data_IF_146424956882
#
_entry.id   IF_146424956882
#
_cell.length_a   1.000
_cell.length_b   1.000
_cell.length_c   1.000
_cell.angle_alpha   90.00
_cell.angle_beta   90.00
_cell.angle_gamma   90.00
#
_symmetry.space_group_name_H-M   'P 1'
#
loop_
_entity.id
_entity.type
_entity.pdbx_description
1 polymer ?
#
# COMPACT_ATOMS: atom_id res chain seq x y z
N UNK A 1 19.19 -64.84 54.09
CA UNK A 1 17.41 -64.65 52.98
C UNK A 1 16.83 -64.00 53.99
N UNK A 2 16.45 -62.85 52.80
CA UNK A 2 15.13 -61.83 53.10
C UNK A 2 14.68 -60.64 52.42
N UNK A 3 15.37 -60.29 51.15
CA UNK A 3 14.75 -59.13 50.41
C UNK A 3 13.78 -58.91 50.48
N UNK A 4 12.85 -57.70 51.48
CA UNK A 4 12.05 -57.47 51.20
C UNK A 4 11.51 -56.50 50.15
N UNK A 5 11.14 -57.12 49.30
CA UNK A 5 10.86 -56.33 47.99
C UNK A 5 9.21 -55.24 48.10
N UNK A 6 9.90 -54.21 48.39
CA UNK A 6 9.27 -52.83 48.14
C UNK A 6 8.15 -52.61 47.27
N UNK A 7 6.86 -52.94 47.20
CA UNK A 7 5.96 -52.95 46.03
C UNK A 7 5.83 -51.66 45.99
N UNK A 8 6.09 -50.68 45.27
CA UNK A 8 6.07 -49.40 45.25
C UNK A 8 4.48 -49.16 44.53
N UNK A 9 3.54 -48.12 45.76
CA UNK A 9 2.38 -48.37 44.83
C UNK A 9 2.10 -47.21 43.83
N UNK A 10 2.12 -48.33 42.59
CA UNK A 10 1.96 -47.69 41.47
C UNK A 10 0.97 -46.04 41.01
N UNK A 11 -0.46 -46.31 41.84
CA UNK A 11 -0.95 -45.45 41.78
C UNK A 11 -0.92 -44.07 42.06
N UNK A 12 -0.05 -44.08 43.32
CA UNK A 12 0.42 -42.81 43.85
C UNK A 12 1.47 -42.41 42.95
N UNK A 13 2.39 -43.38 42.10
CA UNK A 13 3.54 -43.18 41.35
C UNK A 13 3.16 -42.23 39.71
N UNK A 14 1.74 -42.76 39.48
CA UNK A 14 0.95 -42.02 38.16
C UNK A 14 0.68 -40.37 38.83
N UNK A 15 0.37 -40.11 39.80
CA UNK A 15 0.35 -39.08 40.04
C UNK A 15 0.73 -37.64 40.43
N UNK A 16 2.26 -38.58 41.32
CA UNK A 16 3.80 -37.81 40.95
C UNK A 16 4.01 -37.72 39.41
N UNK A 17 3.87 -38.32 38.46
CA UNK A 17 4.38 -38.00 37.42
C UNK A 17 3.42 -37.21 36.67
N UNK A 18 2.77 -37.22 36.58
CA UNK A 18 1.66 -36.44 35.78
C UNK A 18 1.59 -35.05 36.39
N UNK A 19 1.94 -34.77 38.00
CA UNK A 19 2.04 -33.42 38.61
C UNK A 19 3.60 -32.48 37.72
N UNK A 20 4.39 -33.40 37.78
CA UNK A 20 5.83 -33.25 37.31
C UNK A 20 6.14 -32.94 35.53
N UNK A 21 4.93 -33.38 34.98
CA UNK A 21 4.47 -33.27 33.30
C UNK A 21 4.23 -31.87 33.37
N UNK A 22 2.88 -31.78 34.31
CA UNK A 22 2.29 -30.40 34.05
C UNK A 22 3.24 -29.15 34.00
N UNK A 23 4.03 -29.28 34.71
CA UNK A 23 5.54 -28.17 35.07
C UNK A 23 6.17 -27.81 33.77
N UNK A 24 5.99 -28.70 32.40
CA UNK A 24 6.99 -28.47 31.21
C UNK A 24 6.21 -27.71 30.53
N UNK A 25 4.54 -27.16 30.83
CA UNK A 25 3.91 -26.35 29.66
C UNK A 25 4.15 -25.13 29.87
N UNK A 26 4.60 -24.34 31.21
CA UNK A 26 4.82 -23.15 31.75
C UNK A 26 5.79 -22.43 31.36
N UNK A 27 7.02 -22.95 30.11
CA UNK A 27 7.90 -22.43 29.56
C UNK A 27 7.99 -22.21 27.48
N UNK A 28 6.25 -21.85 27.61
CA UNK A 28 5.73 -22.18 26.37
C UNK A 28 5.28 -20.11 26.45
N UNK A 29 6.05 -19.40 26.66
CA UNK A 29 5.79 -17.59 26.74
C UNK A 29 6.39 -16.91 27.68
N UNK A 30 7.80 -17.14 27.26
CA UNK A 30 9.11 -16.00 28.04
C UNK A 30 9.11 -14.98 26.16
N UNK A 31 7.86 -14.03 26.12
CA UNK A 31 8.52 -13.03 25.31
C UNK A 31 8.67 -12.11 25.96
N UNK A 32 10.17 -12.14 26.01
CA UNK A 32 10.64 -10.82 26.81
C UNK A 32 9.80 -9.21 26.19
N UNK A 33 9.39 -9.30 27.16
CA UNK A 33 8.67 -7.63 27.42
C UNK A 33 9.75 -6.74 27.23
N UNK A 34 10.10 -6.05 26.60
CA UNK A 34 10.66 -4.83 26.80
C UNK A 34 9.82 -3.72 26.51
N UNK A 35 9.18 -3.65 27.98
CA UNK A 35 8.20 -2.42 27.66
C UNK A 35 7.87 -1.13 27.06
N UNK A 36 9.32 -0.66 26.08
CA UNK A 36 9.89 0.57 26.07
C UNK A 36 10.02 0.52 24.24
N UNK A 37 9.69 -0.50 23.73
CA UNK A 37 9.49 -0.35 21.96
C UNK A 37 8.08 -0.25 22.18
N UNK A 38 8.07 1.97 21.55
CA UNK A 38 7.01 1.77 20.96
C UNK A 38 6.98 1.24 19.93
N UNK A 39 5.72 0.21 19.60
CA UNK A 39 5.74 -0.02 17.91
C UNK A 39 6.13 0.44 16.80
N UNK A 40 7.35 0.20 16.36
CA UNK A 40 7.92 0.75 15.56
C UNK A 40 6.65 1.19 14.01
N UNK A 41 6.16 2.11 13.96
CA UNK A 41 5.00 2.15 12.70
C UNK A 41 5.50 1.28 11.99
N UNK A 42 4.43 0.71 11.07
CA UNK A 42 4.77 -0.70 10.10
C UNK A 42 4.16 0.20 9.21
N UNK A 43 5.10 0.38 7.99
CA UNK A 43 5.18 0.83 6.33
C UNK A 43 4.90 -0.73 5.79
N UNK A 44 3.93 -0.19 4.50
CA UNK A 44 3.69 -0.41 3.76
C UNK A 44 3.74 -0.02 2.26
N UNK A 45 4.33 -1.24 1.11
CA UNK A 45 4.32 -0.74 -0.50
C UNK A 45 3.04 -0.25 -0.73
N UNK A 46 3.03 0.75 -0.87
CA UNK A 46 1.23 1.47 -1.55
C UNK A 46 1.80 2.12 -3.25
N UNK A 47 0.80 1.17 -3.48
CA UNK A 47 0.63 1.54 -5.44
C UNK A 47 -0.01 2.87 -5.02
N UNK A 48 0.61 3.91 -6.17
CA UNK A 48 0.15 5.13 -6.36
C UNK A 48 -0.68 5.08 -8.18
N UNK A 49 -2.37 4.87 -8.58
CA UNK A 49 -2.63 5.30 -9.80
C UNK A 49 -3.38 6.36 -10.08
N UNK A 50 -3.83 6.89 -11.22
CA UNK A 50 -4.49 7.78 -12.06
C UNK A 50 -5.73 7.22 -12.23
N UNK A 51 -6.95 7.32 -12.50
CA UNK A 51 -8.46 6.31 -12.71
C UNK A 51 -9.29 7.45 -13.71
N UNK A 52 -9.91 7.94 -14.67
CA UNK A 52 -10.99 9.13 -15.06
C UNK A 52 -11.73 9.60 -13.67
N UNK A 53 -12.42 9.90 -14.77
CA UNK A 53 -13.25 10.68 -14.04
C UNK A 53 -14.42 11.19 -14.74
N UNK A 54 -15.89 11.14 -14.76
CA UNK A 54 -16.86 10.65 -14.97
C UNK A 54 -17.00 12.03 -16.44
N UNK A 55 -17.11 11.59 -18.01
CA UNK A 55 -17.07 12.84 -18.65
C UNK A 55 -18.46 12.70 -19.41
N UNK A 56 -19.27 13.06 -19.42
CA UNK A 56 -20.89 12.90 -19.81
C UNK A 56 -20.75 13.69 -21.27
N UNK A 57 -20.17 13.74 -22.61
CA UNK A 57 -20.16 13.95 -23.23
C UNK A 57 -19.66 13.26 -24.90
N UNK A 58 -20.45 13.25 -25.96
CA UNK A 58 -20.41 12.23 -26.66
C UNK A 58 -19.36 12.46 -27.47
N UNK A 59 -19.83 14.07 -27.85
CA UNK A 59 -18.71 14.92 -28.92
C UNK A 59 -17.08 14.51 -28.50
N UNK A 60 -16.30 14.22 -26.90
CA UNK A 60 -15.02 13.95 -26.48
C UNK A 60 -14.93 12.93 -27.12
N UNK A 61 -13.52 12.74 -27.56
CA UNK A 61 -12.95 11.41 -27.60
C UNK A 61 -11.65 11.26 -27.23
N UNK A 62 -10.92 11.99 -25.97
CA UNK A 62 -9.79 12.16 -25.38
C UNK A 62 -9.92 13.46 -24.28
N UNK A 63 -9.38 12.97 -23.50
CA UNK A 63 -9.32 14.07 -22.01
C UNK A 63 -7.29 13.77 -21.53
N UNK A 64 -6.92 14.42 -22.33
CA UNK A 64 -5.19 14.60 -21.82
C UNK A 64 -4.96 15.49 -20.57
N UNK A 65 -4.34 15.09 -19.92
CA UNK A 65 -3.38 15.76 -18.46
C UNK A 65 -2.17 15.66 -18.92
N UNK A 66 -1.10 16.60 -18.42
CA UNK A 66 -0.05 16.43 -18.54
C UNK A 66 0.77 16.36 -16.96
N UNK A 67 1.02 15.30 -16.37
CA UNK A 67 1.85 15.50 -14.84
C UNK A 67 3.10 15.50 -14.84
N UNK A 68 3.73 16.98 -14.05
CA UNK A 68 5.07 16.59 -14.25
C UNK A 68 5.51 16.20 -12.84
N UNK A 69 5.07 16.37 -12.14
CA UNK A 69 5.38 15.65 -10.48
C UNK A 69 4.26 15.27 -9.59
N UNK A 70 4.28 14.04 -9.26
CA UNK A 70 3.32 13.87 -7.59
C UNK A 70 4.23 13.55 -6.59
N UNK A 71 3.69 14.23 -5.20
CA UNK A 71 4.22 14.58 -4.04
C UNK A 71 3.35 13.69 -3.37
N UNK A 72 4.14 12.78 -2.58
CA UNK A 72 3.23 12.37 -0.95
C UNK A 72 3.83 12.94 0.05
N UNK A 73 2.92 13.62 1.07
CA UNK A 73 3.45 13.97 1.88
C UNK A 73 4.81 15.61 1.84
N UNK A 74 4.83 15.91 0.53
CA UNK A 74 5.62 16.97 0.28
C UNK A 74 6.69 16.27 -0.39
N UNK A 75 6.70 15.02 -0.15
CA UNK A 75 8.26 14.88 -0.80
C UNK A 75 7.92 14.24 -2.54
N UNK A 76 8.77 14.49 -3.42
CA UNK A 76 8.44 13.63 -4.79
C UNK A 76 8.12 12.27 -4.64
N UNK A 77 7.52 12.00 -5.65
CA UNK A 77 7.51 10.42 -5.83
C UNK A 77 8.55 9.78 -6.88
N UNK A 78 9.30 8.72 -6.03
CA UNK A 78 10.78 8.39 -6.76
C UNK A 78 10.37 7.77 -8.11
N UNK A 79 11.80 8.14 -9.04
CA UNK A 79 11.16 7.57 -10.40
C UNK A 79 9.90 7.88 -11.02
N UNK A 80 9.35 8.92 -10.97
CA UNK A 80 8.24 9.49 -11.30
C UNK A 80 8.76 10.34 -12.46
N UNK A 81 8.60 10.49 -13.84
CA UNK A 81 9.02 11.18 -15.10
C UNK A 81 7.63 11.80 -15.70
N UNK A 82 7.55 12.98 -15.89
CA UNK A 82 6.83 13.94 -16.68
C UNK A 82 5.97 12.81 -17.62
N UNK A 83 4.36 12.61 -17.69
CA UNK A 83 3.76 11.84 -18.25
C UNK A 83 2.69 12.33 -18.46
N UNK A 84 2.07 12.26 -19.93
CA UNK A 84 0.90 12.95 -20.01
C UNK A 84 -0.03 11.62 -20.50
N UNK A 85 -1.01 11.90 -19.79
CA UNK A 85 -2.31 10.89 -19.75
C UNK A 85 -3.68 10.79 -20.57
N UNK A 86 -3.77 10.17 -21.26
CA UNK A 86 -5.56 10.09 -21.47
C UNK A 86 -6.09 9.54 -20.97
N UNK A 87 -7.22 10.72 -19.60
CA UNK A 87 -8.04 10.11 -18.52
C UNK A 87 -9.15 10.00 -19.17
N UNK A 88 -9.57 9.61 -20.45
CA UNK A 88 -10.45 9.02 -21.11
C UNK A 88 -10.14 7.35 -21.62
N UNK A 89 -8.97 7.17 -22.03
CA UNK A 89 -8.57 5.38 -22.15
C UNK A 89 -8.81 4.74 -20.52
N UNK A 90 -9.07 5.24 -19.20
CA UNK A 90 -9.08 4.67 -18.28
C UNK A 90 -10.61 4.32 -17.81
N UNK A 91 -11.64 4.75 -18.47
CA UNK A 91 -12.87 3.75 -18.11
C UNK A 91 -12.93 2.41 -18.08
N UNK A 92 -13.71 1.78 -17.70
CA UNK A 92 -14.16 0.36 -16.90
C UNK A 92 -13.74 -0.13 -15.95
N UNK A 93 -13.05 0.60 -15.24
CA UNK A 93 -12.04 0.10 -13.56
C UNK A 93 -10.79 -0.20 -14.58
N UNK A 94 -10.19 0.25 -15.38
CA UNK A 94 -8.90 0.53 -16.17
C UNK A 94 -8.17 1.73 -15.08
N UNK A 95 -7.03 1.39 -14.64
CA UNK A 95 -6.03 2.80 -14.25
C UNK A 95 -4.61 2.62 -14.96
N UNK A 96 -4.27 3.94 -14.68
CA UNK A 96 -3.04 4.18 -14.79
C UNK A 96 -2.01 3.92 -13.46
N UNK A 97 -1.17 3.30 -13.51
CA UNK A 97 0.10 3.23 -12.25
C UNK A 97 1.23 4.54 -12.64
N UNK A 98 1.42 5.60 -11.83
CA UNK A 98 1.93 6.25 -11.34
C UNK A 98 3.72 6.20 -11.16
N UNK A 99 2.95 5.06 -9.74
CA UNK A 99 4.63 4.53 -9.18
C UNK A 99 4.14 3.95 -7.86
N UNK A 100 5.24 3.64 -6.92
CA UNK A 100 4.93 3.35 -5.56
C UNK A 100 5.55 4.24 -4.54
N UNK A 101 4.94 4.22 -3.26
CA UNK A 101 5.61 4.62 -2.13
C UNK A 101 5.42 3.83 -0.59
N UNK A 102 6.15 3.79 0.14
CA UNK A 102 5.94 3.00 1.44
C UNK A 102 5.59 4.56 2.16
N UNK A 103 4.11 3.72 2.93
CA UNK A 103 3.71 4.86 3.66
C UNK A 103 3.47 4.08 4.83
N UNK A 104 3.45 4.52 6.10
CA UNK A 104 3.42 4.29 7.43
C UNK A 104 1.69 3.90 7.65
N UNK A 105 1.39 2.40 8.36
CA UNK A 105 -0.19 2.29 8.32
C UNK A 105 -0.95 3.07 9.76
N UNK A 106 -1.92 3.27 9.49
CA UNK A 106 -2.60 4.24 10.54
C UNK A 106 -2.42 5.82 10.53
N UNK A 107 -1.55 6.38 9.05
CA UNK A 107 -1.64 7.58 8.87
C UNK A 107 -2.47 8.35 7.43
N UNK A 108 -2.78 9.33 7.76
CA UNK A 108 -3.33 10.60 6.79
C UNK A 108 -2.35 10.54 5.84
N UNK A 109 -2.02 10.29 4.32
CA UNK A 109 -0.89 10.58 3.45
C UNK A 109 -2.04 12.10 2.63
N UNK A 110 -0.86 13.44 2.28
CA UNK A 110 -1.29 13.93 1.66
C UNK A 110 -0.53 13.65 0.22
N UNK A 111 -1.80 13.97 -0.70
CA UNK A 111 -1.30 14.11 -2.11
C UNK A 111 -1.40 14.79 -2.94
N UNK A 112 -0.09 15.53 -3.71
CA UNK A 112 -0.54 16.65 -4.77
C UNK A 112 0.34 16.31 -5.89
N UNK A 113 -0.53 16.58 -6.69
CA UNK A 113 -0.39 16.16 -8.41
C UNK A 113 -0.29 17.55 -9.23
N UNK A 114 1.15 17.87 -9.43
CA UNK A 114 1.61 19.42 -10.25
C UNK A 114 1.22 18.96 -11.76
N UNK A 115 0.40 19.58 -12.62
CA UNK A 115 0.01 19.93 -13.81
C UNK A 115 1.02 20.77 -14.46
N UNK A 116 1.25 21.21 -15.78
CA UNK A 116 1.78 21.99 -16.60
C UNK A 116 0.75 22.05 -17.52
N UNK A 117 0.89 23.71 -17.58
CA UNK A 117 0.25 24.26 -19.00
C UNK A 117 0.85 24.50 -20.78
N UNK A 118 2.37 24.14 -20.13
CA UNK A 118 3.23 24.87 -21.28
C UNK A 118 3.30 23.37 -22.35
N UNK A 119 3.87 22.14 -22.23
CA UNK A 119 3.81 21.16 -23.20
C UNK A 119 3.29 19.79 -22.41
N UNK A 120 3.10 18.74 -23.58
CA UNK A 120 3.09 17.08 -23.35
C UNK A 120 4.21 16.58 -22.73
N UNK A 121 4.31 15.52 -22.48
CA UNK A 121 5.90 14.96 -22.00
C UNK A 121 6.60 14.55 -22.88
N UNK A 122 6.23 14.78 -24.25
CA UNK A 122 7.16 14.86 -25.47
C UNK A 122 7.95 16.29 -26.22
N UNK A 123 7.21 17.75 -25.22
CA UNK A 123 7.39 18.46 -25.54
C UNK A 123 6.52 18.81 -26.88
N UNK A 124 5.42 18.26 -28.01
CA UNK A 124 5.25 18.32 -29.34
C UNK A 124 4.01 19.66 -28.99
N UNK A 125 3.47 19.25 -27.96
CA UNK A 125 1.94 19.57 -28.01
C UNK A 125 1.28 19.86 -27.04
N UNK A 126 0.24 20.85 -26.56
CA UNK A 126 -0.12 21.40 -25.72
C UNK A 126 -0.49 20.12 -24.49
N UNK A 127 -0.40 21.20 -23.51
CA UNK A 127 0.02 20.02 -21.61
C UNK A 127 -1.72 19.47 -21.57
N UNK A 128 -2.28 19.99 -21.62
CA UNK A 128 -3.75 20.11 -20.85
C UNK A 128 -4.85 20.32 -22.07
N UNK A 129 -5.83 18.98 -22.67
CA UNK A 129 -6.84 19.26 -23.75
C UNK A 129 -7.88 17.93 -23.89
N UNK A 130 -8.76 19.09 -24.15
CA UNK A 130 -9.82 17.72 -24.60
C UNK A 130 -9.82 17.71 -26.02
N UNK A 131 -10.02 16.29 -26.50
CA UNK A 131 -9.65 16.56 -27.98
C UNK A 131 -11.34 16.07 -28.22
N UNK A 132 -12.37 16.75 -28.89
CA UNK A 132 -13.35 16.31 -29.65
C UNK A 132 -13.75 15.78 -30.91
N UNK A 133 -14.45 15.04 -30.98
CA UNK A 133 -15.02 14.76 -32.41
C UNK A 133 -14.34 15.75 -33.70
N UNK A 134 -13.86 14.57 -35.01
CA UNK A 134 -13.42 16.02 -36.00
C UNK A 134 -11.62 16.03 -35.57
N UNK A 135 -11.01 16.24 -34.56
CA UNK A 135 -9.75 16.50 -34.31
C UNK A 135 -9.66 17.61 -33.80
N UNK A 136 -10.55 18.70 -33.30
CA UNK A 136 -10.32 19.78 -32.71
C UNK A 136 -9.70 19.51 -31.01
N UNK A 137 -8.86 20.43 -30.71
CA UNK A 137 -8.43 20.14 -29.34
C UNK A 137 -8.94 21.31 -28.79
N UNK A 138 -8.96 21.39 -27.56
CA UNK A 138 -10.07 22.39 -26.57
C UNK A 138 -9.17 22.49 -25.34
N UNK A 139 -8.17 23.43 -25.43
CA UNK A 139 -7.13 23.60 -24.47
C UNK A 139 -7.92 23.65 -23.03
N UNK A 140 -7.38 23.49 -21.82
CA UNK A 140 -7.61 23.50 -20.43
C UNK A 140 -6.45 24.32 -19.74
N UNK A 141 -6.81 25.46 -19.48
CA UNK A 141 -5.93 26.61 -18.48
C UNK A 141 -6.10 25.99 -17.49
N UNK A 142 -5.28 25.18 -16.63
CA UNK A 142 -5.22 25.46 -14.99
C UNK A 142 -4.72 26.53 -14.29
#
# INVERSE_FOLDING_TARGET
MSHKSNVMNYRNLMKVGFLLFSMLFIVSCSKDEDDNMEPSAETYNTKVEVTDAPIDNAEVKGAYVTITNVKINGKALEGFTTTTVDLLALQNGTTKAIGNVDLEAGTTSNIVVELTNEADDQGNDVANYVLLEGGQKVELLL
#
